data_IF_091120015143
#
_entry.id   IF_091120015143
#
_cell.length_a   1.000
_cell.length_b   1.000
_cell.length_c   1.000
_cell.angle_alpha   90.00
_cell.angle_beta   90.00
_cell.angle_gamma   90.00
#
_symmetry.space_group_name_H-M   'P 1'
#
loop_
_entity.id
_entity.type
_entity.pdbx_description
1 polymer ?
#
# COMPACT_ATOMS: atom_id res chain seq x y z
N UNK A 1 -15.95 -12.73 2.66
CA UNK A 1 -15.01 -12.54 2.35
C UNK A 1 -14.56 -10.79 2.60
N UNK A 2 -13.67 -10.78 3.69
CA UNK A 2 -12.50 -9.50 3.63
C UNK A 2 -13.11 -8.67 2.50
N UNK A 3 -13.54 -7.35 2.64
CA UNK A 3 -13.53 -6.21 1.45
C UNK A 3 -12.28 -6.37 0.73
N UNK A 4 -12.81 -6.97 -0.36
CA UNK A 4 -11.55 -7.62 -1.42
C UNK A 4 -11.89 -6.90 -2.64
N UNK A 5 -10.99 -5.83 -3.39
CA UNK A 5 -11.80 -5.50 -4.56
C UNK A 5 -12.06 -6.05 -5.85
N UNK A 6 -12.81 -5.73 -6.45
CA UNK A 6 -12.70 -6.49 -7.71
C UNK A 6 -12.16 -7.67 -8.75
N UNK A 7 -11.04 -6.74 -8.78
CA UNK A 7 -9.46 -7.46 -9.04
C UNK A 7 -9.12 -8.91 -8.70
N UNK A 8 -8.98 -8.46 -7.10
CA UNK A 8 -8.51 -9.39 -6.03
C UNK A 8 -9.69 -10.75 -6.11
N UNK A 9 -11.24 -10.02 -5.85
CA UNK A 9 -11.95 -11.47 -5.95
C UNK A 9 -11.98 -12.34 -7.45
N UNK A 10 -11.46 -11.53 -8.76
CA UNK A 10 -12.22 -12.37 -10.23
C UNK A 10 -10.21 -12.84 -10.27
N UNK A 11 -9.38 -12.74 -9.51
CA UNK A 11 -8.14 -13.72 -9.54
C UNK A 11 -8.59 -14.74 -8.66
N UNK A 12 -9.32 -14.76 -7.58
CA UNK A 12 -9.66 -15.86 -6.72
C UNK A 12 -10.60 -16.73 -7.70
N UNK A 13 -11.52 -16.44 -7.96
CA UNK A 13 -12.68 -17.29 -8.93
C UNK A 13 -12.04 -18.30 -9.84
N UNK A 14 -10.51 -17.28 -11.18
CA UNK A 14 -10.06 -17.87 -11.91
C UNK A 14 -9.02 -18.71 -11.15
N UNK A 15 -8.62 -18.50 -9.90
CA UNK A 15 -7.32 -19.70 -9.27
C UNK A 15 -8.06 -21.10 -8.64
N UNK A 16 -9.88 -20.91 -7.78
CA UNK A 16 -10.34 -21.53 -8.11
C UNK A 16 -11.25 -22.83 -9.02
N UNK A 17 -11.14 -21.91 -10.06
CA UNK A 17 -11.70 -22.50 -11.38
C UNK A 17 -10.38 -23.46 -11.83
N UNK A 18 -8.79 -23.70 -11.71
CA UNK A 18 -8.18 -24.05 -11.83
C UNK A 18 -7.46 -25.27 -10.80
N UNK A 19 -7.85 -25.30 -9.64
CA UNK A 19 -7.60 -26.24 -8.63
C UNK A 19 -8.60 -26.74 -8.77
N UNK A 20 -10.14 -26.70 -8.96
CA UNK A 20 -10.73 -27.65 -9.13
C UNK A 20 -10.96 -28.53 -10.48
N UNK A 21 -10.62 -27.73 -11.40
CA UNK A 21 -9.79 -28.57 -12.80
C UNK A 21 -9.15 -29.55 -12.67
N UNK A 22 -8.22 -29.23 -11.98
CA UNK A 22 -6.99 -29.99 -11.84
C UNK A 22 -7.50 -31.32 -10.69
N UNK A 23 -8.29 -30.86 -9.77
CA UNK A 23 -9.06 -32.26 -8.38
C UNK A 23 -9.58 -33.51 -9.09
N UNK A 24 -10.64 -32.69 -10.24
CA UNK A 24 -11.77 -33.08 -10.51
C UNK A 24 -11.62 -33.76 -12.22
N UNK A 25 -10.57 -33.24 -12.70
CA UNK A 25 -10.13 -33.55 -14.14
C UNK A 25 -11.60 -33.15 -14.65
N UNK A 26 -12.25 -32.09 -14.38
CA UNK A 26 -13.39 -31.26 -15.11
C UNK A 26 -13.75 -29.92 -14.77
N UNK A 27 -14.47 -29.25 -15.44
CA UNK A 27 -14.98 -27.77 -15.12
C UNK A 27 -15.96 -27.90 -13.75
N UNK A 28 -15.85 -26.69 -12.87
CA UNK A 28 -16.57 -26.38 -11.92
C UNK A 28 -17.74 -26.01 -12.03
N UNK A 29 -18.74 -26.11 -11.15
CA UNK A 29 -19.89 -25.63 -11.49
C UNK A 29 -19.71 -24.21 -10.23
N UNK A 30 -20.99 -23.28 -10.16
CA UNK A 30 -20.36 -21.81 -9.40
C UNK A 30 -20.80 -22.34 -8.53
N UNK A 31 -21.98 -23.39 -7.80
CA UNK A 31 -21.81 -24.02 -6.31
C UNK A 31 -20.40 -24.40 -6.20
N UNK A 32 -19.59 -24.90 -6.40
CA UNK A 32 -18.58 -25.61 -6.03
C UNK A 32 -17.36 -24.46 -6.01
N UNK A 33 -17.24 -23.21 -6.69
CA UNK A 33 -16.61 -22.34 -6.48
C UNK A 33 -16.61 -21.27 -4.92
N UNK A 34 -17.82 -21.11 -4.76
CA UNK A 34 -18.71 -20.52 -3.90
C UNK A 34 -18.28 -20.80 -3.23
N UNK A 35 -18.41 -22.38 -2.79
CA UNK A 35 -17.90 -23.48 -1.68
C UNK A 35 -16.71 -23.58 -0.95
N UNK A 36 -15.56 -23.46 -2.27
CA UNK A 36 -14.02 -23.12 -1.80
C UNK A 36 -13.45 -21.39 -1.49
N UNK A 37 -14.35 -20.97 -1.89
CA UNK A 37 -13.86 -19.13 -1.46
C UNK A 37 -14.35 -19.05 -0.36
N UNK A 38 -15.87 -20.12 0.15
CA UNK A 38 -16.37 -19.34 1.76
C UNK A 38 -17.38 -17.72 1.13
N UNK A 39 -17.73 -17.79 -0.48
CA UNK A 39 -18.85 -16.89 -0.80
C UNK A 39 -20.31 -17.27 -1.01
N UNK A 40 -20.79 -16.55 -0.99
CA UNK A 40 -22.21 -16.00 -1.19
C UNK A 40 -22.56 -16.75 -2.51
N UNK A 41 -23.74 -17.53 -3.24
CA UNK A 41 -23.92 -18.04 -4.12
C UNK A 41 -23.80 -16.35 -4.97
N UNK A 42 -24.96 -15.51 -4.79
CA UNK A 42 -25.23 -14.18 -5.47
C UNK A 42 -23.69 -13.80 -5.82
N UNK A 43 -23.17 -13.41 -5.24
CA UNK A 43 -21.62 -13.02 -5.18
C UNK A 43 -20.80 -13.71 -6.01
N UNK A 44 -20.70 -14.94 -6.03
CA UNK A 44 -20.44 -16.08 -7.02
C UNK A 44 -21.01 -15.78 -8.23
N UNK A 45 -22.43 -15.63 -8.71
CA UNK A 45 -23.07 -15.59 -9.78
C UNK A 45 -22.58 -13.95 -10.54
N UNK A 46 -22.75 -12.97 -9.59
CA UNK A 46 -22.39 -11.94 -10.12
C UNK A 46 -20.94 -11.38 -10.50
N UNK A 47 -20.35 -11.96 -9.90
CA UNK A 47 -18.39 -11.99 -10.25
C UNK A 47 -18.56 -12.83 -12.05
N UNK A 48 -18.93 -13.97 -11.89
CA UNK A 48 -18.93 -14.81 -13.02
C UNK A 48 -19.58 -14.51 -13.96
N UNK A 49 -20.58 -13.40 -13.83
CA UNK A 49 -21.13 -12.54 -15.23
C UNK A 49 -20.20 -11.42 -15.67
N UNK A 50 -19.59 -10.68 -14.46
CA UNK A 50 -19.16 -10.16 -15.19
C UNK A 50 -17.43 -10.10 -15.74
N UNK A 51 -17.10 -11.39 -15.11
CA UNK A 51 -15.68 -12.00 -16.16
C UNK A 51 -16.25 -12.53 -17.57
N UNK A 52 -17.39 -13.36 -17.43
CA UNK A 52 -18.34 -13.67 -18.75
C UNK A 52 -18.25 -11.91 -19.87
N UNK A 53 -18.63 -11.05 -18.91
CA UNK A 53 -18.90 -10.04 -20.02
C UNK A 53 -17.38 -9.29 -20.52
N UNK A 54 -16.46 -9.77 -20.07
CA UNK A 54 -14.64 -9.09 -19.94
C UNK A 54 -14.20 -10.14 -20.46
N UNK A 55 -14.71 -11.47 -21.29
CA UNK A 55 -14.12 -12.28 -21.54
C UNK A 55 -12.95 -13.24 -21.31
N UNK A 56 -13.20 -13.60 -19.61
CA UNK A 56 -12.13 -13.93 -19.26
C UNK A 56 -12.36 -15.46 -18.91
N UNK A 57 -13.81 -15.83 -18.62
CA UNK A 57 -13.92 -17.05 -18.37
C UNK A 57 -15.33 -16.92 -19.14
N UNK A 58 -15.93 -18.61 -20.08
CA UNK A 58 -17.30 -18.66 -20.29
C UNK A 58 -18.20 -19.81 -19.54
N UNK A 59 -19.22 -19.83 -19.55
CA UNK A 59 -20.39 -20.23 -18.87
C UNK A 59 -21.05 -20.73 -19.81
N UNK A 60 -20.78 -22.27 -19.38
CA UNK A 60 -21.85 -23.07 -20.42
C UNK A 60 -22.74 -23.74 -19.98
N UNK A 61 -24.04 -23.70 -20.06
CA UNK A 61 -25.03 -24.51 -19.73
C UNK A 61 -24.98 -25.98 -20.19
N UNK A 62 -25.36 -27.16 -19.52
CA UNK A 62 -25.11 -28.60 -19.78
C UNK A 62 -26.19 -29.06 -19.25
N UNK A 63 -26.37 -30.17 -19.55
CA UNK A 63 -27.20 -31.51 -19.08
C UNK A 63 -27.03 -31.50 -17.59
N UNK A 64 -26.09 -31.69 -16.90
CA UNK A 64 -25.50 -31.78 -15.69
C UNK A 64 -25.19 -30.46 -15.28
N UNK A 65 -25.69 -29.33 -15.26
CA UNK A 65 -25.52 -27.92 -14.71
C UNK A 65 -24.79 -27.10 -15.77
N UNK A 66 -24.43 -26.22 -14.71
CA UNK A 66 -23.66 -24.76 -15.49
C UNK A 66 -22.09 -25.64 -15.22
N UNK A 67 -21.36 -25.31 -16.59
CA UNK A 67 -19.84 -25.08 -16.12
C UNK A 67 -19.20 -24.25 -16.57
N UNK A 68 -17.91 -23.53 -15.74
CA UNK A 68 -17.27 -22.72 -15.86
C UNK A 68 -15.62 -22.97 -16.81
N UNK A 69 -15.53 -22.42 -17.86
CA UNK A 69 -14.27 -22.86 -18.60
C UNK A 69 -13.23 -21.46 -18.60
N UNK A 70 -12.16 -21.39 -18.28
CA UNK A 70 -11.33 -20.30 -18.51
C UNK A 70 -11.05 -19.96 -20.47
N UNK A 71 -11.33 -18.77 -20.61
CA UNK A 71 -11.28 -18.28 -21.91
C UNK A 71 -9.22 -18.00 -22.10
N UNK A 72 -9.51 -16.44 -21.46
CA UNK A 72 -8.53 -15.56 -21.29
C UNK A 72 -8.63 -14.78 -20.16
N UNK A 73 -7.42 -15.66 -19.43
CA UNK A 73 -6.92 -15.40 -17.80
C UNK A 73 -6.10 -13.85 -17.97
N UNK A 74 -5.22 -13.74 -19.04
CA UNK A 74 -4.37 -12.42 -18.74
C UNK A 74 -5.52 -11.32 -18.85
N UNK A 75 -6.69 -11.05 -19.32
CA UNK A 75 -7.46 -9.94 -19.44
C UNK A 75 -7.90 -9.51 -17.70
N UNK A 76 -7.82 -10.80 -16.47
CA UNK A 76 -7.30 -10.02 -15.38
C UNK A 76 -6.96 -9.29 -15.08
N UNK A 77 -5.60 -8.49 -15.85
CA UNK A 77 -5.04 -7.53 -15.58
C UNK A 77 -5.03 -6.49 -16.27
N UNK A 78 -5.91 -5.88 -16.73
CA UNK A 78 -6.45 -5.04 -17.30
C UNK A 78 -7.87 -4.20 -16.53
N UNK A 79 -8.30 -5.71 -15.33
CA UNK A 79 -8.94 -4.93 -14.12
C UNK A 79 -8.41 -3.83 -13.39
N UNK A 80 -8.97 -2.41 -12.83
CA UNK A 80 -8.29 -1.62 -12.41
C UNK A 80 -8.77 -2.05 -10.91
N UNK A 81 -7.04 -2.02 -10.47
CA UNK A 81 -7.25 -2.42 -8.76
C UNK A 81 -8.01 -1.11 -7.77
N UNK A 82 -8.62 -1.35 -7.26
CA UNK A 82 -9.53 -0.97 -6.81
C UNK A 82 -8.70 -0.15 -5.66
N UNK A 83 -8.47 1.09 -5.67
CA UNK A 83 -7.60 2.04 -5.15
C UNK A 83 -7.23 1.54 -3.54
N UNK A 84 -5.89 0.85 -4.05
CA UNK A 84 -4.84 0.53 -3.19
C UNK A 84 -4.33 2.40 -2.64
N UNK A 85 -4.78 2.46 -1.96
CA UNK A 85 -4.68 3.43 -0.92
C UNK A 85 -2.86 3.84 -0.86
N UNK A 86 -1.91 4.24 -2.25
CA UNK A 86 -1.12 4.44 -2.49
C UNK A 86 -0.03 4.01 -1.09
N UNK A 87 -0.06 3.27 -0.29
CA UNK A 87 0.71 2.90 0.93
C UNK A 87 2.08 3.40 0.61
N UNK A 88 2.70 3.12 -0.72
CA UNK A 88 4.28 3.54 -1.17
C UNK A 88 4.20 5.17 -1.10
N UNK A 89 3.37 5.79 -1.86
CA UNK A 89 3.05 7.38 -1.98
C UNK A 89 2.77 7.55 -0.46
N UNK A 90 2.31 7.02 0.18
CA UNK A 90 1.93 7.55 1.81
C UNK A 90 2.76 7.70 2.43
N UNK A 91 3.77 6.65 2.62
CA UNK A 91 5.23 6.28 2.92
C UNK A 91 6.01 7.22 2.48
N UNK A 92 6.60 7.13 1.00
CA UNK A 92 7.13 8.49 0.18
C UNK A 92 6.49 9.37 0.96
N UNK A 93 5.41 9.86 1.03
CA UNK A 93 4.97 11.16 1.73
C UNK A 93 5.84 11.59 3.43
N UNK A 94 5.41 10.73 4.37
CA UNK A 94 6.02 10.53 5.43
C UNK A 94 7.10 10.54 5.43
N UNK A 95 8.05 9.93 4.64
CA UNK A 95 9.63 9.83 4.82
C UNK A 95 10.33 11.38 4.38
N UNK A 96 9.67 11.98 3.58
CA UNK A 96 9.95 13.20 2.57
C UNK A 96 9.55 14.37 3.55
N UNK A 97 8.73 14.15 4.45
CA UNK A 97 7.95 15.43 5.63
C UNK A 97 9.52 14.92 6.72
N UNK A 98 9.52 13.62 7.14
CA UNK A 98 10.09 13.10 8.17
C UNK A 98 11.78 14.04 8.21
N UNK A 99 12.12 13.89 6.69
CA UNK A 99 13.34 14.54 6.10
C UNK A 99 13.20 16.01 6.02
N UNK A 100 12.46 16.40 5.72
CA UNK A 100 12.38 18.06 5.80
C UNK A 100 12.56 18.34 7.19
N UNK A 101 11.92 18.06 8.25
CA UNK A 101 11.70 18.64 9.71
C UNK A 101 13.46 18.05 10.36
N UNK A 102 13.80 16.97 9.92
CA UNK A 102 14.95 16.53 10.56
C UNK A 102 16.38 18.11 9.60
N UNK A 103 16.26 18.49 8.69
CA UNK A 103 17.02 19.32 8.17
C UNK A 103 16.86 20.76 9.07
N UNK A 104 15.43 20.89 9.08
CA UNK A 104 15.42 22.44 9.93
C UNK A 104 15.36 22.49 10.87
N UNK A 105 15.84 21.24 11.85
CA UNK A 105 16.51 20.96 13.38
C UNK A 105 17.84 21.09 13.06
N UNK A 106 18.39 20.61 12.62
CA UNK A 106 20.09 20.67 12.00
C UNK A 106 20.21 22.54 12.05
N UNK A 107 19.74 23.36 11.25
CA UNK A 107 19.72 24.42 11.00
C UNK A 107 19.52 25.12 12.31
N UNK A 108 18.64 24.93 12.96
CA UNK A 108 17.81 25.75 14.49
C UNK A 108 19.12 24.86 15.10
N UNK A 109 19.60 24.20 15.48
CA UNK A 109 20.83 23.39 16.21
C UNK A 109 22.00 24.25 15.89
N UNK A 110 22.77 24.32 14.48
CA UNK A 110 23.83 25.05 14.50
C UNK A 110 23.63 26.47 14.81
N UNK A 111 22.33 26.99 14.18
CA UNK A 111 22.02 28.72 14.50
C UNK A 111 22.68 28.81 15.84
N UNK A 112 21.77 27.89 17.00
CA UNK A 112 21.80 28.28 18.51
C UNK A 112 23.13 27.89 18.76
N UNK A 113 23.84 27.01 18.31
CA UNK A 113 25.40 27.09 18.50
C UNK A 113 26.12 28.18 18.11
N UNK A 114 26.58 28.37 17.19
CA UNK A 114 26.87 30.13 16.96
C UNK A 114 26.40 30.73 17.60
N UNK A 115 24.94 31.04 18.05
CA UNK A 115 25.04 32.08 19.22
C UNK A 115 25.50 31.95 20.47
N UNK A 116 25.68 30.61 20.66
CA UNK A 116 25.44 30.12 22.23
C UNK A 116 27.46 30.51 22.35
N UNK A 117 28.36 29.88 21.07
CA UNK A 117 29.66 30.87 20.86
C UNK A 117 29.89 32.02 20.65
N UNK A 118 29.36 33.28 20.60
CA UNK A 118 29.17 34.63 20.19
C UNK A 118 29.19 35.38 21.47
N UNK A 119 28.03 34.80 22.41
CA UNK A 119 27.76 35.13 23.30
C UNK A 119 29.06 34.69 24.77
N UNK A 120 29.24 33.99 24.35
CA UNK A 120 30.48 33.36 25.41
C UNK A 120 31.33 33.92 25.29
N UNK A 121 31.91 34.33 23.92
CA UNK A 121 33.15 34.91 23.70
C UNK A 121 32.97 36.53 24.10
N UNK A 122 31.78 36.77 23.96
CA UNK A 122 31.35 38.11 24.58
C UNK A 122 31.41 38.30 25.98
N UNK A 123 31.24 37.20 26.81
CA UNK A 123 30.97 37.31 28.15
C UNK A 123 32.32 37.14 28.95
N UNK A 124 33.37 36.43 27.85
CA UNK A 124 34.90 36.34 28.27
C UNK A 124 35.64 37.74 28.23
N UNK A 125 35.61 38.36 26.84
CA UNK A 125 35.74 40.04 26.62
C UNK A 125 35.53 40.55 27.68
N UNK A 126 34.31 40.59 28.21
CA UNK A 126 33.97 41.66 29.16
C UNK A 126 34.36 41.35 30.75
N UNK A 127 34.79 39.71 31.07
CA UNK A 127 35.47 39.31 32.43
C UNK A 127 36.97 40.01 32.02
N UNK A 128 37.75 39.70 31.14
CA UNK A 128 39.12 40.45 30.53
C UNK A 128 39.26 41.66 30.50
N UNK A 129 38.73 42.67 30.40
CA UNK A 129 38.46 43.74 30.48
C UNK A 129 38.26 44.15 31.71
N UNK A 130 37.50 43.57 32.35
CA UNK A 130 37.35 43.93 34.08
C UNK A 130 38.34 43.33 34.89
N UNK A 131 38.74 42.88 34.51
CA UNK A 131 40.38 42.14 35.22
C UNK A 131 41.38 42.76 35.08
N UNK A 132 41.45 43.35 33.84
CA UNK A 132 42.40 44.53 33.38
C UNK A 132 42.52 45.30 33.90
N UNK A 133 40.73 45.94 34.26
CA UNK A 133 40.60 47.40 34.88
C UNK A 133 40.87 47.34 36.25
N UNK A 134 40.40 46.39 36.92
CA UNK A 134 41.04 46.04 38.21
C UNK A 134 42.82 45.69 38.33
N UNK A 135 42.92 45.20 37.42
CA UNK A 135 44.72 45.25 37.59
C UNK A 135 45.81 46.67 37.47
N UNK A 136 44.86 47.59 36.76
CA UNK A 136 45.04 48.51 36.66
C UNK A 136 44.92 49.90 37.98
N UNK A 137 44.16 49.60 38.39
CA UNK A 137 43.68 50.49 39.99
C UNK A 137 44.37 49.56 40.96
N UNK A 138 45.54 49.09 41.34
CA UNK A 138 46.61 48.63 42.08
C UNK A 138 47.90 49.11 41.74
#
# INVERSE_FOLDING_TARGET
MKDKDFYSTAHLVVAAIRILEHQNSASPSINKICRTLSCSLEQGNFVCMKLKEMNIIDVVEGAFGTKLFIKNHLLLEKISQGATEDNLGKELKKFQNAKKNYLQKIELFKGEQEKKKKNLFAELEKKFKKDLDEKKSK
#
